data_IF_519978765408
#
_entry.id   IF_519978765408
#
_cell.length_a   1.000
_cell.length_b   1.000
_cell.length_c   1.000
_cell.angle_alpha   90.00
_cell.angle_beta   90.00
_cell.angle_gamma   90.00
#
_symmetry.space_group_name_H-M   'P 1'
#
loop_
_entity.id
_entity.type
_entity.pdbx_description
1 polymer ?
#
# COMPACT_ATOMS: atom_id res chain seq x y z
N UNK A 1 -25.69 16.43 -10.13
CA UNK A 1 -26.14 16.52 -11.58
C UNK A 1 -27.08 15.16 -11.77
N UNK A 2 -28.13 15.32 -12.09
CA UNK A 2 -29.00 13.68 -12.22
C UNK A 2 -28.58 13.63 -14.02
N UNK A 3 -28.01 12.38 -14.61
CA UNK A 3 -27.93 11.91 -15.89
C UNK A 3 -29.38 11.31 -16.39
N UNK A 4 -29.47 11.66 -17.67
CA UNK A 4 -31.14 11.37 -18.46
C UNK A 4 -30.90 10.62 -19.57
N UNK A 5 -31.35 10.00 -19.94
CA UNK A 5 -31.24 9.41 -21.52
C UNK A 5 -30.99 10.17 -22.89
N UNK A 6 -29.98 10.31 -23.60
CA UNK A 6 -29.70 11.39 -24.34
C UNK A 6 -29.16 12.36 -23.95
N UNK A 7 -28.54 12.31 -22.93
CA UNK A 7 -27.17 13.24 -22.63
C UNK A 7 -26.36 12.79 -22.85
N UNK A 8 -24.89 13.69 -23.08
CA UNK A 8 -23.87 13.59 -23.37
C UNK A 8 -23.00 13.93 -22.74
N UNK A 9 -21.88 12.58 -22.39
CA UNK A 9 -21.33 13.04 -21.40
C UNK A 9 -19.77 13.05 -22.12
N UNK A 10 -18.50 14.00 -21.60
CA UNK A 10 -17.66 13.79 -22.24
C UNK A 10 -16.42 13.72 -20.93
N UNK A 11 -15.43 12.16 -21.18
CA UNK A 11 -14.13 12.21 -20.10
C UNK A 11 -13.33 13.09 -20.81
N UNK A 12 -12.73 13.97 -20.53
CA UNK A 12 -11.92 14.66 -21.28
C UNK A 12 -10.30 14.41 -20.51
N UNK A 13 -10.21 13.30 -20.22
CA UNK A 13 -8.85 12.31 -19.34
C UNK A 13 -8.30 11.17 -19.72
N UNK A 14 -7.60 10.87 -19.69
CA UNK A 14 -6.89 9.22 -19.68
C UNK A 14 -6.73 8.96 -18.34
N UNK A 15 -7.74 7.66 -18.51
CA UNK A 15 -7.52 6.86 -17.06
C UNK A 15 -5.22 6.30 -16.68
N UNK A 16 -5.88 6.96 -15.30
CA UNK A 16 -4.08 6.79 -14.78
C UNK A 16 -4.18 5.29 -14.68
N UNK A 17 -2.88 4.52 -14.82
CA UNK A 17 -1.99 2.88 -14.87
C UNK A 17 -3.06 2.65 -13.79
N UNK A 18 -4.17 1.41 -13.76
CA UNK A 18 -4.57 1.35 -12.40
C UNK A 18 -6.12 1.65 -12.31
N UNK A 19 -6.43 2.49 -12.96
CA UNK A 19 -7.71 2.87 -12.74
C UNK A 19 -8.38 2.55 -14.04
N UNK A 20 -8.35 1.63 -15.09
CA UNK A 20 -8.83 1.74 -16.12
C UNK A 20 -10.02 0.62 -15.73
N UNK A 21 -10.08 -0.09 -14.69
CA UNK A 21 -11.60 -0.90 -14.43
C UNK A 21 -12.34 0.22 -13.54
N UNK A 22 -11.71 1.38 -12.79
CA UNK A 22 -13.03 1.85 -12.31
C UNK A 22 -13.44 3.34 -13.43
N UNK A 23 -12.79 3.35 -14.37
CA UNK A 23 -13.26 4.87 -14.95
C UNK A 23 -13.97 3.61 -16.29
N UNK A 24 -13.94 2.31 -16.74
CA UNK A 24 -15.01 1.53 -17.28
C UNK A 24 -16.04 1.12 -16.83
N UNK A 25 -16.17 1.21 -15.73
CA UNK A 25 -17.56 1.05 -14.68
C UNK A 25 -17.96 2.16 -15.08
N UNK A 26 -17.45 3.49 -14.93
CA UNK A 26 -18.42 4.56 -14.62
C UNK A 26 -18.84 5.15 -16.37
N UNK A 27 -18.11 5.06 -17.04
CA UNK A 27 -18.70 4.75 -19.02
C UNK A 27 -19.63 3.74 -18.61
N UNK A 28 -19.45 2.15 -18.08
CA UNK A 28 -21.17 1.36 -18.44
C UNK A 28 -22.31 2.36 -17.59
N UNK A 29 -22.07 3.13 -16.39
CA UNK A 29 -23.22 3.25 -15.55
C UNK A 29 -23.74 4.13 -16.14
N UNK A 30 -22.93 5.24 -16.97
CA UNK A 30 -23.52 6.36 -17.76
C UNK A 30 -23.84 6.29 -18.79
N UNK A 31 -23.83 4.60 -19.73
CA UNK A 31 -23.98 4.40 -20.92
C UNK A 31 -25.76 3.36 -20.68
N UNK A 32 -25.70 2.89 -19.09
CA UNK A 32 -27.05 1.94 -18.69
C UNK A 32 -27.69 3.33 -18.27
N UNK A 33 -27.43 4.20 -18.19
CA UNK A 33 -28.59 5.42 -18.37
C UNK A 33 -29.62 6.24 -19.43
N UNK A 34 -28.59 5.65 -20.39
CA UNK A 34 -29.14 6.06 -22.35
C UNK A 34 -27.76 7.34 -21.98
N UNK A 35 -26.91 7.68 -21.59
CA UNK A 35 -26.26 8.88 -21.79
C UNK A 35 -25.03 8.09 -23.17
N UNK A 36 -24.66 9.13 -23.94
CA UNK A 36 -24.17 9.21 -25.09
C UNK A 36 -22.41 9.44 -24.49
N UNK A 37 -21.75 8.84 -23.93
CA UNK A 37 -20.43 8.52 -23.71
C UNK A 37 -19.22 8.61 -24.72
N UNK A 38 -18.22 9.92 -24.64
CA UNK A 38 -17.48 10.03 -25.56
C UNK A 38 -16.09 10.40 -24.90
N UNK A 39 -14.77 9.31 -24.94
CA UNK A 39 -14.03 9.23 -24.13
C UNK A 39 -12.77 8.68 -25.10
N UNK A 40 -12.33 9.01 -26.08
CA UNK A 40 -11.81 8.82 -27.08
C UNK A 40 -11.29 10.08 -27.53
N UNK A 41 -10.08 10.23 -28.02
CA UNK A 41 -9.57 11.15 -28.33
C UNK A 41 -9.73 12.82 -27.95
N UNK A 42 -10.48 12.63 -26.13
CA UNK A 42 -11.09 14.06 -25.71
C UNK A 42 -9.82 14.71 -24.99
N UNK A 43 -8.79 14.31 -24.76
CA UNK A 43 -7.95 15.04 -23.94
C UNK A 43 -6.44 14.64 -24.54
N UNK A 44 -5.92 16.22 -24.73
CA UNK A 44 -4.59 16.67 -25.43
C UNK A 44 -3.74 16.92 -23.77
N UNK A 45 -3.01 16.07 -23.76
CA UNK A 45 -1.59 16.49 -22.83
C UNK A 45 -1.11 17.91 -22.86
N UNK A 46 -1.16 18.30 -21.47
CA UNK A 46 -0.61 19.57 -21.37
C UNK A 46 1.54 19.58 -21.04
N UNK A 47 1.64 18.31 -21.26
CA UNK A 47 2.98 18.37 -21.02
C UNK A 47 3.63 18.51 -23.01
N UNK A 48 4.95 19.35 -22.65
CA UNK A 48 5.27 19.89 -24.15
C UNK A 48 5.85 18.33 -24.52
N UNK A 49 5.55 17.98 -25.84
CA UNK A 49 6.40 16.90 -26.83
C UNK A 49 7.89 17.57 -27.09
N UNK A 50 8.94 16.44 -27.75
CA UNK A 50 10.16 16.61 -27.65
C UNK A 50 10.52 17.93 -28.57
N UNK A 51 9.24 18.40 -30.00
CA UNK A 51 10.09 19.35 -30.76
C UNK A 51 9.49 20.75 -30.21
N UNK A 52 8.26 20.56 -28.91
CA UNK A 52 8.35 21.90 -28.08
C UNK A 52 9.01 22.31 -27.48
N UNK A 53 9.30 21.69 -26.71
CA UNK A 53 10.91 21.50 -25.74
C UNK A 53 12.09 22.03 -27.07
N UNK A 54 12.28 21.46 -27.72
CA UNK A 54 13.44 22.06 -28.56
C UNK A 54 13.33 23.52 -28.90
N UNK A 55 11.89 23.90 -29.34
CA UNK A 55 11.70 25.01 -30.00
C UNK A 55 11.77 26.13 -28.47
N UNK A 56 11.41 25.57 -27.17
CA UNK A 56 11.61 26.12 -26.23
C UNK A 56 13.26 26.69 -25.82
N UNK A 57 13.92 25.57 -25.76
CA UNK A 57 15.50 25.65 -25.87
C UNK A 57 15.94 26.56 -26.70
N UNK A 58 15.68 26.58 -28.32
CA UNK A 58 16.21 27.13 -29.39
C UNK A 58 15.69 29.05 -29.39
N UNK A 59 14.91 29.32 -28.39
CA UNK A 59 14.10 30.57 -28.09
C UNK A 59 14.77 31.44 -26.79
N UNK A 60 14.88 30.45 -25.44
CA UNK A 60 15.41 31.17 -24.32
C UNK A 60 17.06 31.16 -24.20
N UNK A 61 17.19 29.80 -25.11
CA UNK A 61 18.89 29.78 -24.39
C UNK A 61 19.37 29.43 -23.65
N UNK A 62 19.15 28.87 -22.58
CA UNK A 62 19.07 28.24 -21.29
C UNK A 62 21.03 28.10 -20.79
N UNK A 63 21.23 28.60 -20.05
CA UNK A 63 22.74 28.04 -19.55
C UNK A 63 22.67 26.78 -19.15
N UNK A 64 21.66 26.49 -18.24
CA UNK A 64 21.37 25.17 -17.78
C UNK A 64 19.87 24.57 -18.13
N UNK A 65 19.85 23.31 -17.89
CA UNK A 65 18.61 22.56 -17.91
C UNK A 65 18.67 21.30 -16.67
N UNK A 66 17.15 21.68 -16.19
CA UNK A 66 17.01 20.56 -14.79
C UNK A 66 15.71 19.89 -15.19
N UNK A 67 15.71 19.16 -15.29
CA UNK A 67 14.73 18.33 -15.48
C UNK A 67 14.08 18.28 -14.79
N UNK A 68 12.89 17.98 -14.45
CA UNK A 68 12.03 18.02 -13.39
C UNK A 68 10.67 16.77 -13.79
N UNK A 69 9.72 16.80 -12.71
CA UNK A 69 8.46 15.50 -12.97
C UNK A 69 8.73 14.44 -14.13
N UNK A 70 8.37 13.47 -13.62
CA UNK A 70 8.56 12.47 -14.25
C UNK A 70 9.36 11.07 -13.58
N UNK A 71 9.44 9.73 -14.18
CA UNK A 71 10.32 9.05 -13.64
C UNK A 71 11.63 9.53 -14.33
N UNK A 72 13.03 9.03 -13.77
CA UNK A 72 14.56 8.81 -13.75
C UNK A 72 14.48 8.81 -15.48
N UNK A 73 14.19 7.47 -15.96
CA UNK A 73 14.00 7.64 -17.60
C UNK A 73 13.61 8.77 -18.28
N UNK A 74 12.42 9.73 -17.88
CA UNK A 74 12.16 10.32 -18.71
C UNK A 74 13.02 12.11 -18.35
N UNK A 75 13.70 12.00 -16.95
CA UNK A 75 14.81 13.04 -16.66
C UNK A 75 15.79 12.86 -17.82
N UNK A 76 16.04 11.60 -18.04
CA UNK A 76 17.35 10.88 -19.03
C UNK A 76 17.20 11.06 -20.35
N UNK A 77 15.62 11.11 -20.52
CA UNK A 77 15.20 11.74 -21.78
C UNK A 77 15.39 12.74 -22.56
N UNK A 78 14.77 13.68 -21.02
CA UNK A 78 14.95 15.23 -21.58
C UNK A 78 16.25 15.73 -21.55
N UNK A 79 17.26 14.88 -20.05
CA UNK A 79 19.14 15.69 -20.29
C UNK A 79 19.34 15.30 -21.46
N UNK A 80 19.45 14.06 -22.67
CA UNK A 80 19.76 13.97 -23.67
C UNK A 80 19.53 14.93 -24.96
N UNK A 81 18.09 15.64 -24.75
CA UNK A 81 17.59 16.16 -25.64
C UNK A 81 17.96 17.77 -25.21
N UNK A 82 18.40 18.14 -24.40
CA UNK A 82 18.95 18.92 -23.63
C UNK A 82 20.34 19.34 -24.34
N UNK A 83 21.21 18.26 -24.21
CA UNK A 83 22.37 18.13 -24.86
C UNK A 83 22.61 18.11 -26.30
N UNK A 84 21.46 17.67 -26.85
CA UNK A 84 21.24 17.70 -28.26
C UNK A 84 21.02 19.49 -28.81
N UNK A 85 20.62 20.13 -27.88
CA UNK A 85 20.50 21.36 -28.20
C UNK A 85 21.41 22.38 -27.69
N UNK A 86 23.28 21.56 -27.63
CA UNK A 86 24.13 22.12 -27.34
C UNK A 86 24.10 22.75 -25.85
N UNK A 87 23.31 22.32 -25.02
CA UNK A 87 23.87 22.51 -23.31
C UNK A 87 24.31 21.83 -22.83
N UNK A 88 25.63 22.35 -22.63
CA UNK A 88 26.82 21.27 -21.95
C UNK A 88 26.35 20.10 -20.91
N UNK A 89 26.82 19.10 -21.11
CA UNK A 89 26.32 17.80 -20.13
C UNK A 89 26.68 18.36 -18.82
N UNK A 90 27.64 18.99 -18.51
CA UNK A 90 27.90 19.45 -16.56
C UNK A 90 27.02 20.52 -16.03
N UNK A 91 25.89 21.09 -17.84
CA UNK A 91 25.27 22.54 -17.30
C UNK A 91 23.81 21.66 -17.51
N UNK A 92 23.44 20.10 -17.05
CA UNK A 92 22.02 19.40 -17.41
C UNK A 92 22.36 18.91 -15.89
N UNK A 93 21.48 19.31 -14.73
CA UNK A 93 21.34 18.72 -13.63
C UNK A 93 20.06 17.75 -13.33
N UNK A 94 20.51 16.59 -12.95
CA UNK A 94 19.77 15.67 -12.71
C UNK A 94 19.62 15.41 -11.20
N UNK A 95 18.21 15.77 -10.77
CA UNK A 95 18.24 15.99 -9.20
C UNK A 95 17.31 15.02 -8.77
N UNK A 96 17.45 14.42 -7.89
CA UNK A 96 16.40 13.34 -6.91
C UNK A 96 15.88 14.36 -5.72
N UNK A 97 14.13 14.05 -5.64
CA UNK A 97 13.90 14.64 -4.76
C UNK A 97 14.20 15.05 -3.26
N UNK A 98 14.09 16.25 -2.90
CA UNK A 98 15.15 16.70 -1.60
C UNK A 98 16.34 16.80 -1.95
N UNK A 99 16.67 17.17 -3.03
CA UNK A 99 18.30 17.48 -3.47
C UNK A 99 17.94 18.90 -3.51
N UNK A 100 19.04 20.06 -2.76
CA UNK A 100 19.03 21.38 -2.91
C UNK A 100 19.91 21.41 -3.88
N UNK A 101 19.43 22.56 -4.97
CA UNK A 101 20.78 22.93 -6.35
C UNK A 101 20.41 24.85 -6.16
N UNK A 102 21.62 24.95 -5.84
CA UNK A 102 21.64 26.58 -6.09
C UNK A 102 22.48 26.65 -7.41
N UNK A 103 21.39 27.60 -8.08
CA UNK A 103 22.14 28.48 -9.49
C UNK A 103 22.76 29.85 -9.02
N UNK A 104 23.90 30.33 -9.40
CA UNK A 104 24.39 31.67 -9.45
C UNK A 104 24.50 32.12 -10.92
N UNK A 105 25.04 33.02 -11.18
CA UNK A 105 25.39 33.70 -12.92
C UNK A 105 26.32 32.30 -13.38
N UNK A 106 27.22 31.98 -12.61
CA UNK A 106 28.13 31.02 -13.46
C UNK A 106 28.41 29.41 -13.23
N UNK A 107 27.26 29.65 -11.73
CA UNK A 107 27.41 27.76 -11.02
C UNK A 107 25.94 27.27 -11.02
N UNK A 108 25.90 26.06 -11.10
CA UNK A 108 24.85 25.48 -11.09
C UNK A 108 25.39 23.93 -10.15
N UNK A 109 25.18 24.21 -8.60
CA UNK A 109 25.56 22.80 -7.89
C UNK A 109 24.57 22.24 -6.90
N UNK A 110 25.27 21.45 -6.68
CA UNK A 110 23.98 20.62 -5.41
C UNK A 110 24.86 21.09 -4.50
N UNK A 111 24.09 22.28 -3.62
CA UNK A 111 24.44 21.71 -2.13
C UNK A 111 24.38 21.48 -1.11
N UNK A 112 22.76 20.70 -1.31
CA UNK A 112 22.30 19.99 -0.05
C UNK A 112 21.36 19.46 0.18
N UNK A 113 20.74 18.29 0.71
CA UNK A 113 19.43 18.29 1.31
C UNK A 113 18.59 18.14 2.07
N UNK A 114 17.14 18.25 1.55
CA UNK A 114 16.15 18.23 2.31
C UNK A 114 15.31 17.45 2.53
N UNK A 115 14.71 17.19 3.71
CA UNK A 115 13.67 15.79 4.02
C UNK A 115 12.25 15.91 3.09
N UNK A 116 12.57 14.51 1.91
CA UNK A 116 11.76 14.29 1.12
C UNK A 116 10.67 13.01 1.02
N UNK A 117 10.05 12.90 0.41
CA UNK A 117 9.37 11.57 0.59
C UNK A 117 7.71 11.74 0.67
N UNK A 118 7.44 10.48 0.61
CA UNK A 118 5.49 10.44 1.05
C UNK A 118 5.45 10.66 2.42
N UNK A 119 4.55 11.44 2.86
CA UNK A 119 3.85 11.86 4.29
C UNK A 119 2.64 11.18 4.28
N UNK A 120 2.07 10.13 4.56
CA UNK A 120 0.88 9.60 5.17
C UNK A 120 0.13 10.39 5.57
N UNK A 121 -0.93 10.60 5.43
CA UNK A 121 -2.92 11.20 6.14
C UNK A 121 -3.44 10.12 6.25
N UNK A 122 -3.84 10.01 7.98
CA UNK A 122 -5.22 8.98 8.30
C UNK A 122 -6.11 9.96 9.05
N UNK A 123 -6.58 10.28 8.28
CA UNK A 123 -7.59 10.89 8.97
C UNK A 123 -7.51 12.33 9.63
N UNK A 124 -7.44 12.63 10.92
CA UNK A 124 -6.96 13.92 11.04
C UNK A 124 -5.49 13.60 11.72
N UNK A 125 -4.82 12.50 11.55
CA UNK A 125 -3.16 12.57 11.93
C UNK A 125 -2.40 12.56 10.15
N UNK A 126 -1.24 13.26 10.69
CA UNK A 126 -0.50 13.35 9.92
C UNK A 126 1.20 12.82 9.89
N UNK A 127 1.27 12.19 9.46
CA UNK A 127 2.73 11.44 9.23
C UNK A 127 2.86 10.40 10.58
N UNK A 128 1.37 9.70 11.46
CA UNK A 128 1.66 9.00 12.36
C UNK A 128 0.98 8.03 11.70
N UNK A 129 1.04 7.59 10.64
CA UNK A 129 1.12 6.13 10.39
C UNK A 129 2.02 5.54 9.61
N UNK A 130 2.87 4.94 10.66
CA UNK A 130 3.62 3.95 10.21
C UNK A 130 3.78 2.39 9.18
N UNK A 131 4.89 2.02 8.80
CA UNK A 131 4.45 0.96 7.68
C UNK A 131 4.12 -0.69 8.58
N UNK A 132 3.96 -0.36 10.14
CA UNK A 132 3.87 -1.47 10.76
C UNK A 132 2.50 -1.75 10.60
N UNK A 133 1.67 -0.64 10.91
CA UNK A 133 -0.07 -0.42 11.06
C UNK A 133 -0.54 -0.37 9.30
N UNK A 134 0.14 -0.05 8.19
CA UNK A 134 -0.34 -0.17 6.85
C UNK A 134 -0.28 -1.75 6.88
N UNK A 135 0.94 -2.78 7.21
CA UNK A 135 1.02 -3.73 7.06
C UNK A 135 -0.14 -4.73 7.74
N UNK A 136 -0.27 -4.13 8.80
CA UNK A 136 -1.39 -4.93 9.58
C UNK A 136 -3.12 -4.64 9.30
N UNK A 137 -3.07 -3.48 8.71
CA UNK A 137 -4.23 -3.21 8.24
C UNK A 137 -4.65 -4.18 6.56
N UNK A 138 -3.36 -4.14 5.88
CA UNK A 138 -3.19 -4.84 4.93
C UNK A 138 -3.66 -6.56 5.11
N UNK A 139 -2.63 -6.90 6.34
CA UNK A 139 -3.14 -8.18 6.93
C UNK A 139 -4.46 -8.55 7.07
N UNK A 140 -5.30 -7.51 7.90
CA UNK A 140 -6.34 -7.36 8.13
C UNK A 140 -7.66 -7.76 7.27
N UNK A 141 -7.44 -6.92 6.29
CA UNK A 141 -7.89 -6.70 4.90
C UNK A 141 -7.86 -8.25 4.19
N UNK A 142 -6.92 -8.98 3.73
CA UNK A 142 -7.08 -9.72 3.35
C UNK A 142 -6.84 -10.78 3.76
N UNK A 143 -6.86 -11.63 5.09
CA UNK A 143 -6.74 -12.73 5.40
C UNK A 143 -7.78 -12.90 6.77
N UNK A 144 -8.10 -11.22 7.18
CA UNK A 144 -8.93 -10.93 9.02
C UNK A 144 -8.58 -11.54 9.76
N UNK A 145 -9.09 -11.65 10.79
CA UNK A 145 -8.17 -11.58 12.45
C UNK A 145 -9.12 -13.09 12.94
N UNK A 146 -7.93 -13.58 13.73
CA UNK A 146 -8.25 -14.97 15.02
C UNK A 146 -8.19 -14.04 16.05
N UNK A 147 -8.91 -14.46 17.21
CA UNK A 147 -8.80 -14.21 18.52
C UNK A 147 -8.66 -15.58 19.49
N UNK A 148 -8.03 -15.24 20.47
CA UNK A 148 -7.80 -16.47 20.95
C UNK A 148 -8.18 -16.06 22.29
N UNK A 149 -9.02 -16.17 23.23
CA UNK A 149 -9.01 -16.61 24.69
C UNK A 149 -8.89 -17.22 25.71
N UNK A 150 -8.11 -17.82 26.22
CA UNK A 150 -7.56 -18.68 27.51
C UNK A 150 -7.77 -17.91 28.77
N UNK A 151 -7.83 -18.60 29.85
CA UNK A 151 -7.67 -18.61 31.16
C UNK A 151 -6.54 -19.52 32.05
N UNK A 152 -5.66 -18.87 32.16
CA UNK A 152 -4.22 -19.63 33.29
C UNK A 152 -4.32 -19.68 34.14
N UNK A 153 -4.51 -20.62 34.94
CA UNK A 153 -4.05 -20.88 36.40
C UNK A 153 -2.58 -19.99 36.79
N UNK A 154 -2.06 -18.96 37.48
CA UNK A 154 -1.43 -18.01 38.06
C UNK A 154 0.22 -18.98 38.24
N UNK A 155 0.06 -19.68 39.10
CA UNK A 155 1.12 -20.82 39.68
C UNK A 155 1.34 -21.99 38.70
N UNK A 156 0.26 -23.12 38.48
CA UNK A 156 0.25 -24.04 37.59
C UNK A 156 0.48 -23.82 35.88
N UNK A 157 0.02 -22.66 36.40
CA UNK A 157 -0.02 -22.51 34.11
C UNK A 157 -1.46 -23.14 33.66
N UNK A 158 -1.91 -24.27 34.64
CA UNK A 158 -3.31 -25.00 34.21
C UNK A 158 -4.08 -23.71 33.51
N UNK A 159 -4.56 -24.75 32.36
CA UNK A 159 -5.89 -24.05 31.30
C UNK A 159 -6.63 -24.72 32.44
N UNK A 160 -7.47 -23.67 32.79
CA UNK A 160 -9.07 -23.19 33.27
C UNK A 160 -10.01 -22.80 32.90
N UNK A 161 -9.87 -22.37 31.94
CA UNK A 161 -11.32 -22.02 30.99
C UNK A 161 -10.92 -21.71 29.47
N UNK A 162 -11.39 -22.04 28.60
CA UNK A 162 -11.14 -21.79 27.29
C UNK A 162 -10.38 -23.26 26.68
N UNK A 163 -9.88 -23.25 25.20
CA UNK A 163 -9.46 -21.35 24.17
C UNK A 163 -10.79 -21.55 23.42
N UNK A 164 -11.54 -20.03 23.94
CA UNK A 164 -12.27 -19.67 22.93
C UNK A 164 -11.91 -18.64 22.22
N UNK A 165 -12.56 -19.53 20.32
CA UNK A 165 -11.62 -18.76 19.08
C UNK A 165 -13.00 -17.86 18.67
N UNK A 166 -12.45 -16.50 18.05
CA UNK A 166 -13.44 -15.71 17.80
C UNK A 166 -12.48 -15.61 16.34
N UNK A 167 -13.42 -15.60 15.21
CA UNK A 167 -13.53 -15.38 13.91
C UNK A 167 -14.10 -13.95 13.23
N UNK A 168 -13.09 -13.13 12.46
CA UNK A 168 -13.76 -12.44 12.10
C UNK A 168 -13.37 -12.15 10.70
N UNK A 169 -13.57 -11.60 9.20
CA UNK A 169 -12.84 -11.77 7.82
C UNK A 169 -12.17 -12.99 7.63
N UNK A 170 -11.83 -14.09 8.52
CA UNK A 170 -11.75 -15.00 7.93
C UNK A 170 -12.13 -16.10 7.45
N UNK A 171 -13.29 -16.44 8.10
CA UNK A 171 -14.22 -17.41 7.78
C UNK A 171 -15.81 -17.38 8.35
N UNK A 172 -16.54 -18.06 7.60
CA UNK A 172 -17.56 -18.11 7.85
C UNK A 172 -18.14 -19.02 9.30
N UNK A 173 -17.88 -18.86 9.86
CA UNK A 173 -17.85 -19.93 11.37
C UNK A 173 -18.82 -20.80 11.69
N UNK A 174 -20.23 -20.32 10.86
CA UNK A 174 -21.17 -21.48 10.46
C UNK A 174 -21.01 -22.45 10.12
N UNK A 175 -20.25 -22.41 8.95
CA UNK A 175 -20.49 -23.59 8.06
C UNK A 175 -18.49 -23.79 7.88
N UNK A 176 -17.75 -23.50 9.29
CA UNK A 176 -16.75 -23.87 9.15
C UNK A 176 -16.36 -24.66 11.21
N UNK A 177 -17.55 -24.90 11.77
CA UNK A 177 -17.58 -25.76 12.64
C UNK A 177 -16.20 -26.47 13.13
N UNK A 178 -15.53 -27.80 11.80
CA UNK A 178 -15.10 -28.55 12.22
C UNK A 178 -13.43 -28.00 12.20
N UNK A 179 -13.62 -27.13 11.13
CA UNK A 179 -12.31 -26.28 11.63
C UNK A 179 -12.02 -25.73 12.63
N UNK A 180 -12.71 -24.92 13.44
CA UNK A 180 -12.75 -24.07 14.19
C UNK A 180 -12.38 -25.05 15.94
N UNK A 181 -12.74 -26.41 15.42
CA UNK A 181 -13.03 -26.96 16.85
C UNK A 181 -11.28 -27.91 16.42
N UNK A 182 -11.52 -28.29 14.91
CA UNK A 182 -9.38 -28.43 15.32
C UNK A 182 -8.43 -27.30 15.70
N UNK A 183 -9.00 -26.32 15.29
CA UNK A 183 -8.42 -24.96 15.86
C UNK A 183 -8.05 -25.17 16.82
N UNK A 184 -9.16 -24.71 17.69
CA UNK A 184 -9.29 -25.47 19.39
C UNK A 184 -8.06 -26.06 19.98
N UNK A 185 -8.06 -27.76 19.26
CA UNK A 185 -7.56 -28.36 19.45
C UNK A 185 -5.90 -28.42 19.53
N UNK A 186 -5.39 -27.38 18.59
CA UNK A 186 -4.26 -26.87 18.19
C UNK A 186 -3.99 -26.17 19.48
N UNK A 187 -4.64 -25.26 19.55
CA UNK A 187 -4.36 -24.13 21.04
C UNK A 187 -3.88 -25.01 22.23
N UNK A 188 -4.93 -26.55 22.38
CA UNK A 188 -5.08 -26.89 23.89
C UNK A 188 -3.23 -27.71 23.48
N UNK A 189 -3.38 -28.03 22.81
CA UNK A 189 -2.26 -29.07 22.20
C UNK A 189 -0.49 -28.24 22.33
N UNK A 190 -0.76 -26.49 22.18
CA UNK A 190 0.25 -25.96 22.12
C UNK A 190 0.84 -25.20 23.36
N UNK A 191 -0.52 -25.12 24.19
CA UNK A 191 -0.61 -24.54 25.80
C UNK A 191 0.08 -25.73 26.58
N UNK A 192 -0.54 -27.31 26.37
CA UNK A 192 -0.06 -28.05 27.32
C UNK A 192 1.13 -28.86 26.67
N UNK A 193 2.08 -28.41 25.72
CA UNK A 193 2.77 -28.17 25.67
C UNK A 193 4.54 -27.83 26.32
N UNK A 194 3.83 -26.40 26.17
CA UNK A 194 4.14 -24.81 27.14
C UNK A 194 4.10 -25.73 29.10
N UNK A 195 3.45 -26.62 28.95
CA UNK A 195 3.30 -26.94 30.58
C UNK A 195 4.33 -27.38 30.48
N UNK A 196 4.45 -28.80 29.85
CA UNK A 196 4.98 -30.27 30.01
C UNK A 196 6.67 -29.71 29.57
N UNK A 197 7.17 -28.56 29.02
CA UNK A 197 8.49 -27.69 28.98
C UNK A 197 8.86 -26.82 30.35
N UNK A 198 7.96 -26.17 31.26
CA UNK A 198 7.76 -25.98 32.21
C UNK A 198 7.98 -24.10 31.50
N UNK A 199 7.61 -23.71 30.36
CA UNK A 199 7.59 -22.73 30.17
C UNK A 199 6.40 -21.48 30.66
N UNK A 200 7.06 -20.67 31.13
CA UNK A 200 5.95 -20.05 32.24
C UNK A 200 5.76 -18.73 31.91
N UNK A 201 6.51 -18.31 30.58
CA UNK A 201 6.86 -17.01 30.29
C UNK A 201 5.26 -16.58 29.22
N UNK A 202 4.60 -15.70 29.40
CA UNK A 202 3.63 -15.68 29.11
C UNK A 202 3.56 -14.70 27.07
N UNK A 203 5.13 -13.83 27.27
CA UNK A 203 5.23 -13.83 25.85
C UNK A 203 5.73 -14.78 25.22
N UNK A 204 6.20 -16.25 25.39
CA UNK A 204 6.36 -17.14 25.15
C UNK A 204 5.51 -18.16 24.99
N UNK A 205 4.16 -18.20 25.62
CA UNK A 205 2.99 -19.23 25.39
C UNK A 205 2.71 -18.52 24.34
N UNK A 206 1.77 -17.08 24.13
CA UNK A 206 1.54 -16.23 22.80
C UNK A 206 1.95 -16.81 21.95
N UNK A 207 3.36 -16.50 21.63
CA UNK A 207 3.92 -16.54 20.64
C UNK A 207 4.05 -18.26 20.04
N UNK A 208 4.02 -19.57 20.70
CA UNK A 208 3.82 -20.39 20.26
C UNK A 208 2.38 -20.93 19.93
N UNK A 209 1.41 -20.61 20.62
CA UNK A 209 0.00 -20.81 20.41
C UNK A 209 -0.27 -19.73 18.99
N UNK A 210 0.57 -18.67 18.87
CA UNK A 210 0.02 -17.92 17.16
C UNK A 210 0.87 -18.77 16.48
N UNK A 211 1.81 -19.28 16.44
CA UNK A 211 3.08 -20.23 15.30
C UNK A 211 2.07 -21.23 15.53
N UNK A 212 1.90 -22.44 16.44
CA UNK A 212 1.64 -23.64 16.10
C UNK A 212 -0.22 -23.42 15.20
N UNK A 213 -1.13 -22.23 15.63
CA UNK A 213 -2.19 -22.38 14.77
C UNK A 213 -1.96 -21.70 13.30
N UNK A 214 -1.03 -20.88 13.32
CA UNK A 214 -0.31 -20.14 11.91
C UNK A 214 -0.20 -21.20 10.94
N UNK A 215 0.68 -22.38 11.47
CA UNK A 215 1.05 -23.29 10.97
C UNK A 215 -0.02 -24.57 10.20
N UNK A 216 -0.83 -24.75 11.25
CA UNK A 216 -1.92 -25.38 10.85
C UNK A 216 -2.63 -24.36 9.89
N UNK A 217 -3.38 -23.27 10.21
CA UNK A 217 -4.20 -23.08 9.24
C UNK A 217 -3.78 -23.08 7.96
N UNK A 218 -2.19 -22.29 7.62
CA UNK A 218 -1.49 -22.65 6.51
C UNK A 218 -1.43 -24.16 5.72
N UNK A 219 -0.98 -24.94 6.75
CA UNK A 219 -1.23 -25.97 6.05
C UNK A 219 -2.55 -26.60 5.32
N UNK A 220 -3.56 -26.55 6.22
CA UNK A 220 -5.08 -26.74 5.92
C UNK A 220 -5.86 -25.69 4.32
N UNK A 221 -5.43 -24.43 4.79
CA UNK A 221 -6.11 -23.49 4.02
C UNK A 221 -5.39 -22.46 2.81
N UNK A 222 -4.12 -22.97 3.36
CA UNK A 222 -3.27 -21.67 2.75
C UNK A 222 -3.16 -20.36 2.99
N UNK A 223 -4.04 -19.84 3.82
CA UNK A 223 -4.03 -18.48 4.62
C UNK A 223 -3.36 -18.33 5.91
N UNK A 224 -3.37 -16.92 6.36
CA UNK A 224 -2.43 -16.77 7.48
C UNK A 224 -3.20 -15.11 8.31
N UNK A 225 -4.44 -15.94 8.77
CA UNK A 225 -4.95 -14.71 9.72
C UNK A 225 -4.01 -14.13 10.42
N UNK A 226 -4.61 -12.77 10.87
CA UNK A 226 -4.41 -12.27 12.44
C UNK A 226 -4.26 -13.33 13.02
N UNK A 227 -3.38 -13.91 14.07
CA UNK A 227 -3.98 -14.46 15.48
C UNK A 227 -3.85 -13.23 16.23
N UNK A 228 -4.10 -13.42 17.53
CA UNK A 228 -4.02 -12.71 18.79
C UNK A 228 -4.76 -13.19 19.86
N UNK A 229 -3.70 -14.29 20.40
CA UNK A 229 -3.65 -14.67 21.94
C UNK A 229 -3.62 -13.86 23.26
N UNK A 230 -5.06 -14.03 23.88
CA UNK A 230 -5.55 -12.99 24.99
C UNK A 230 -5.04 -14.19 26.21
N UNK A 231 -4.62 -14.22 26.84
CA UNK A 231 -4.60 -14.87 27.78
C UNK A 231 -4.71 -14.14 29.20
N UNK A 232 -5.90 -14.37 30.07
CA UNK A 232 -5.98 -14.05 31.46
C UNK A 232 -6.04 -14.95 32.43
N UNK A 233 -5.04 -14.43 33.54
CA UNK A 233 -4.30 -15.26 34.29
C UNK A 233 -5.39 -14.96 35.86
N UNK A 234 -5.98 -16.16 36.74
CA UNK A 234 -6.40 -16.03 37.98
C UNK A 234 -5.50 -16.91 38.97
#
# INVERSE_FOLDING_TARGET
VTIKPGDVVVLSSNPIPGNEKAVSKVINELSMKGAEVISQDTHVSGHACQEEIKLIYSLVHPKYALPVHGEYRHLMAQKSLAESMGIPKENVVIMSSGDVVEIGQDSCETVGRVQAGSILVDGLGVGDVGNIVLRDRQNLAQNGIIIIVLTLEKYSGQLLAGPDIVSRGFVYVRESEDLMEEARNVVVEAVDDCLNHHINDWGKIKNIIRDSLSDYLWKKMKRNPMILPIIMEV
#
